data_IF_924782158525
#
_entry.id   IF_924782158525
#
_cell.length_a   1.000
_cell.length_b   1.000
_cell.length_c   1.000
_cell.angle_alpha   90.00
_cell.angle_beta   90.00
_cell.angle_gamma   90.00
#
_symmetry.space_group_name_H-M   'P 1'
#
loop_
_entity.id
_entity.type
_entity.pdbx_description
1 polymer ?
#
# COMPACT_ATOMS: atom_id res chain seq x y z
N UNK A 1 -1.71 -10.32 -9.57
CA UNK A 1 -1.85 -11.74 -9.43
C UNK A 1 -0.53 -12.55 -10.13
N UNK A 2 -0.81 -12.70 -11.06
CA UNK A 2 0.58 -13.60 -11.60
C UNK A 2 1.58 -13.27 -10.84
N UNK A 3 1.97 -11.99 -10.98
CA UNK A 3 3.48 -11.41 -10.57
C UNK A 3 3.46 -11.71 -9.26
N UNK A 4 2.77 -11.73 -8.40
CA UNK A 4 2.71 -11.77 -6.71
C UNK A 4 3.03 -13.20 -6.31
N UNK A 5 2.43 -13.75 -7.49
CA UNK A 5 2.40 -15.63 -7.03
C UNK A 5 4.06 -16.06 -7.29
N UNK A 6 4.51 -15.34 -8.80
CA UNK A 6 5.66 -15.95 -9.19
C UNK A 6 7.01 -15.04 -8.58
N UNK A 7 7.05 -14.10 -7.94
CA UNK A 7 7.73 -13.72 -7.23
C UNK A 7 7.79 -14.49 -5.54
N UNK A 8 6.56 -14.81 -4.95
CA UNK A 8 6.37 -15.50 -3.65
C UNK A 8 7.06 -17.17 -3.74
N UNK A 9 7.32 -17.67 -4.71
CA UNK A 9 7.82 -18.73 -4.88
C UNK A 9 9.24 -18.37 -5.62
N UNK A 10 9.79 -17.28 -5.47
CA UNK A 10 11.16 -17.11 -5.28
C UNK A 10 11.76 -17.58 -4.21
N UNK A 11 12.82 -18.19 -3.62
CA UNK A 11 13.51 -18.61 -2.70
C UNK A 11 14.25 -16.59 -2.56
N UNK A 12 14.27 -16.64 -1.01
CA UNK A 12 14.66 -14.93 -0.56
C UNK A 12 16.72 -15.23 -0.94
N UNK A 13 16.69 -14.40 -1.32
CA UNK A 13 18.24 -13.93 -2.11
C UNK A 13 19.02 -14.11 -0.75
N UNK A 14 20.49 -14.69 -0.59
CA UNK A 14 21.41 -14.61 0.13
C UNK A 14 21.40 -13.45 1.01
N UNK A 15 21.25 -13.02 2.47
CA UNK A 15 21.49 -12.25 2.77
C UNK A 15 20.55 -11.21 3.32
N UNK A 16 18.82 -11.62 2.78
CA UNK A 16 17.56 -11.15 2.68
C UNK A 16 16.68 -11.82 3.78
N UNK A 17 15.82 -11.50 4.70
CA UNK A 17 14.73 -11.19 5.73
C UNK A 17 13.81 -12.86 4.89
N UNK A 18 13.11 -13.45 5.12
CA UNK A 18 12.01 -14.07 4.23
C UNK A 18 10.46 -13.05 4.03
N UNK A 19 10.60 -12.54 5.30
CA UNK A 19 9.35 -11.88 5.41
C UNK A 19 9.80 -10.31 4.81
N UNK A 20 11.19 -9.89 4.55
CA UNK A 20 11.71 -8.77 3.61
C UNK A 20 11.47 -8.79 2.39
N UNK A 21 11.48 -10.30 1.84
CA UNK A 21 10.92 -10.87 0.73
C UNK A 21 9.63 -11.16 0.39
N UNK A 22 9.01 -11.46 1.10
CA UNK A 22 7.21 -11.41 1.28
C UNK A 22 6.80 -9.97 0.70
N UNK A 23 7.34 -8.91 1.80
CA UNK A 23 7.01 -7.44 1.93
C UNK A 23 7.31 -7.18 0.37
N UNK A 24 8.11 -7.41 -0.16
CA UNK A 24 8.70 -6.89 -1.34
C UNK A 24 8.18 -6.99 -2.47
N UNK A 25 7.36 -8.98 -2.74
CA UNK A 25 6.55 -9.54 -3.60
C UNK A 25 5.54 -8.88 -3.37
N UNK A 26 4.31 -8.29 -2.05
CA UNK A 26 3.79 -7.87 -2.15
C UNK A 26 3.53 -6.32 -2.93
N UNK A 27 4.48 -5.69 -2.27
CA UNK A 27 5.06 -4.37 -3.30
C UNK A 27 4.74 -4.15 -4.54
N UNK A 28 5.77 -5.23 -5.14
CA UNK A 28 5.88 -5.39 -6.07
C UNK A 28 4.27 -5.73 -7.32
N UNK A 29 3.84 -7.01 -6.67
CA UNK A 29 1.88 -6.87 -6.74
C UNK A 29 1.06 -5.89 -6.87
N UNK A 30 0.89 -4.92 -5.99
CA UNK A 30 0.54 -3.60 -5.65
C UNK A 30 0.80 -2.64 -6.93
N UNK A 31 2.04 -2.78 -7.07
CA UNK A 31 2.47 -1.59 -8.06
C UNK A 31 2.38 -2.41 -9.62
N UNK A 32 2.11 -3.32 -10.13
CA UNK A 32 1.42 -4.19 -11.57
C UNK A 32 0.38 -4.08 -11.39
N UNK A 33 -0.46 -4.05 -10.03
CA UNK A 33 -1.85 -3.87 -9.91
C UNK A 33 -2.74 -2.12 -10.04
N UNK A 34 -1.73 -1.87 -9.36
CA UNK A 34 -1.33 -0.07 -10.37
C UNK A 34 -1.20 0.07 -11.68
N UNK A 35 -0.51 -0.54 -12.29
CA UNK A 35 -0.01 0.31 -13.87
C UNK A 35 -1.22 -0.61 -14.14
N UNK A 36 -1.87 -1.93 -14.25
CA UNK A 36 -2.39 -3.05 -15.02
C UNK A 36 -4.29 -2.19 -14.67
N UNK A 37 -4.28 -1.48 -13.82
CA UNK A 37 -6.08 -0.98 -13.46
C UNK A 37 -7.03 -1.79 -13.47
N UNK A 38 -6.91 -3.04 -13.15
CA UNK A 38 -7.99 -4.19 -12.96
C UNK A 38 -8.83 -4.17 -12.39
N UNK A 39 -8.73 -3.29 -10.97
CA UNK A 39 -9.92 -2.43 -10.31
C UNK A 39 -9.58 -1.19 -10.02
N UNK A 40 -10.26 -0.08 -9.01
CA UNK A 40 -10.04 0.87 -8.98
C UNK A 40 -8.53 1.06 -8.04
N UNK A 41 -7.70 2.25 -8.02
CA UNK A 41 -6.13 2.25 -7.70
C UNK A 41 -6.30 2.01 -6.22
N UNK A 42 -7.75 3.06 -5.20
CA UNK A 42 -7.57 3.12 -3.85
C UNK A 42 -7.95 1.38 -3.54
N UNK A 43 -8.63 0.64 -3.75
CA UNK A 43 -8.81 -1.21 -3.90
C UNK A 43 -7.41 -2.02 -3.83
N UNK A 44 -6.77 -1.56 -4.96
CA UNK A 44 -5.34 -2.04 -4.90
C UNK A 44 -4.81 -1.93 -3.54
N UNK A 45 -4.44 -0.37 -3.27
CA UNK A 45 -3.41 -0.32 -2.60
C UNK A 45 -4.18 -0.51 -1.39
N UNK A 46 -5.33 -0.21 -0.67
CA UNK A 46 -5.76 -1.12 0.41
C UNK A 46 -5.52 -2.54 0.75
N UNK A 47 -5.72 -3.21 -0.20
CA UNK A 47 -5.95 -4.78 -0.33
C UNK A 47 -4.09 -5.02 -0.04
N UNK A 48 -3.14 -3.68 -0.59
CA UNK A 48 -1.60 -4.59 -0.12
C UNK A 48 -1.67 -4.07 1.21
N UNK A 49 -1.64 -3.03 1.74
CA UNK A 49 -1.71 -2.61 2.61
C UNK A 49 -2.15 -3.47 3.60
N UNK A 50 -3.11 -4.00 3.45
CA UNK A 50 -4.23 -4.64 4.29
C UNK A 50 -3.38 -6.12 4.45
N UNK A 51 -3.02 -6.66 3.56
CA UNK A 51 -2.52 -8.03 3.34
C UNK A 51 -0.91 -8.18 4.27
N UNK A 52 -0.52 -6.77 4.14
CA UNK A 52 0.64 -6.65 4.93
C UNK A 52 0.35 -6.47 6.39
N UNK A 53 -0.38 -6.55 6.78
CA UNK A 53 -0.81 -5.80 7.91
C UNK A 53 -0.86 -7.31 8.99
N UNK A 54 -1.92 -7.82 8.00
CA UNK A 54 -2.66 -9.39 8.48
C UNK A 54 -1.53 -9.95 8.34
N UNK A 55 -0.49 -10.41 7.55
CA UNK A 55 0.50 -11.30 7.81
C UNK A 55 1.73 -10.76 8.39
N UNK A 56 1.83 -9.74 8.99
CA UNK A 56 2.73 -9.34 10.28
C UNK A 56 3.70 -8.84 10.02
N UNK A 57 4.10 -8.61 8.47
CA UNK A 57 5.46 -8.79 7.83
C UNK A 57 6.21 -7.70 8.44
N UNK A 58 5.99 -6.43 9.00
CA UNK A 58 6.70 -5.10 10.22
C UNK A 58 6.19 -5.67 11.48
N UNK A 59 7.18 -5.79 11.91
CA UNK A 59 7.28 -5.46 13.42
C UNK A 59 6.69 -6.49 14.29
N UNK A 60 6.25 -6.41 15.29
CA UNK A 60 5.41 -6.89 16.06
C UNK A 60 3.88 -6.72 15.53
N UNK A 61 2.70 -7.19 15.71
CA UNK A 61 1.55 -7.81 15.46
C UNK A 61 0.38 -6.33 15.01
N UNK A 62 1.47 -5.41 16.38
CA UNK A 62 0.94 -4.06 17.44
C UNK A 62 0.79 -2.98 16.25
N UNK A 63 2.64 -3.42 16.05
CA UNK A 63 3.43 -2.31 15.20
C UNK A 63 3.07 -2.71 13.61
N UNK A 64 2.34 -3.50 13.46
CA UNK A 64 2.01 -4.04 11.79
C UNK A 64 0.70 -3.34 11.46
N UNK A 65 0.18 -3.63 12.10
CA UNK A 65 -1.13 -2.06 12.24
C UNK A 65 -1.06 -0.55 12.52
N UNK A 66 -0.19 -0.67 13.19
CA UNK A 66 0.49 1.27 12.99
C UNK A 66 0.99 1.65 12.40
N UNK A 67 1.81 0.57 11.64
CA UNK A 67 2.48 1.37 10.48
C UNK A 67 1.54 1.37 9.34
N UNK A 68 0.63 0.24 9.10
CA UNK A 68 -0.23 0.31 8.06
C UNK A 68 -1.48 1.37 8.44
N UNK A 69 -2.07 1.94 9.02
CA UNK A 69 -2.85 2.64 9.49
C UNK A 69 -1.54 4.45 9.34
N UNK A 70 -0.53 4.63 9.37
CA UNK A 70 0.43 5.69 9.67
C UNK A 70 0.28 6.28 8.20
N UNK A 71 0.27 5.72 7.07
CA UNK A 71 -0.02 6.45 6.19
C UNK A 71 -1.46 7.66 5.83
N UNK A 72 -2.24 7.22 6.75
CA UNK A 72 -3.68 7.16 5.93
C UNK A 72 -3.68 8.35 7.33
N UNK A 73 -3.01 8.86 8.54
CA UNK A 73 -2.88 10.00 9.35
C UNK A 73 -1.46 10.93 8.96
N UNK A 74 -1.32 11.13 7.59
CA UNK A 74 -0.18 11.58 7.06
C UNK A 74 -1.00 13.29 6.88
N UNK A 75 -0.17 14.03 7.44
CA UNK A 75 -0.41 15.59 7.35
C UNK A 75 -0.54 16.18 6.10
N UNK A 76 0.53 15.82 5.20
CA UNK A 76 0.71 16.41 3.78
C UNK A 76 -0.29 15.63 3.06
N UNK A 77 -0.70 14.76 3.12
CA UNK A 77 -1.75 14.30 2.56
C UNK A 77 -2.81 14.53 2.87
N UNK A 78 -3.21 14.94 4.46
CA UNK A 78 -4.47 16.11 4.42
C UNK A 78 -4.73 16.99 3.55
N UNK A 79 -3.63 17.95 3.85
CA UNK A 79 -3.04 19.05 3.53
C UNK A 79 -3.45 19.47 1.69
N UNK A 80 -3.24 18.16 1.15
CA UNK A 80 -3.33 18.23 -0.58
C UNK A 80 -4.83 17.69 -0.67
N UNK A 81 -5.60 17.14 0.24
CA UNK A 81 -7.46 16.77 0.16
C UNK A 81 -7.95 18.51 0.55
N UNK A 82 -7.21 18.89 1.91
CA UNK A 82 -8.09 19.84 2.18
C UNK A 82 -8.13 20.89 0.65
N UNK A 83 -6.73 21.32 0.33
CA UNK A 83 -6.44 22.17 -0.73
C UNK A 83 -7.81 21.38 -1.80
N UNK A 84 -7.50 20.63 -2.71
CA UNK A 84 -8.96 20.14 -3.48
C UNK A 84 -10.38 20.54 -2.92
N UNK A 85 -10.32 20.28 -1.48
CA UNK A 85 -11.64 20.48 -1.11
C UNK A 85 -12.05 21.89 -0.90
N UNK A 86 -10.76 22.62 -0.66
CA UNK A 86 -11.26 24.49 -1.19
C UNK A 86 -11.45 24.81 -2.14
N UNK A 87 -10.51 24.02 -3.33
CA UNK A 87 -10.60 24.60 -5.19
C UNK A 87 -12.20 24.05 -5.24
N UNK A 88 -12.37 23.02 -5.17
CA UNK A 88 -14.17 22.32 -5.63
C UNK A 88 -14.79 23.23 -5.02
N UNK A 89 -14.68 24.03 -3.62
CA UNK A 89 -15.84 24.79 -3.10
C UNK A 89 -15.69 25.93 -3.58
N UNK A 90 -14.61 26.79 -4.05
CA UNK A 90 -14.51 28.28 -4.78
C UNK A 90 -15.21 28.09 -6.19
N UNK A 91 -14.78 26.73 -7.00
CA UNK A 91 -15.75 26.66 -8.00
C UNK A 91 -17.00 26.39 -8.40
N UNK A 92 -18.02 26.21 -6.99
CA UNK A 92 -19.07 25.96 -7.00
C UNK A 92 -19.81 26.88 -6.76
N UNK A 93 -18.95 28.31 -5.26
CA UNK A 93 -19.99 29.44 -4.70
C UNK A 93 -19.47 30.63 -5.75
N UNK A 94 -17.94 30.23 -6.59
CA UNK A 94 -17.81 32.03 -7.55
C UNK A 94 -16.08 32.14 -6.89
#
# INVERSE_FOLDING_TARGET
>A
VLVALVLWFIPAPEGLSSNACHFLSIFLAVVVGLILEPFPAALVGFAGVSIVAFLGLVGNPKESITWALSGFGNSVIWLIFAAFMFALGYKKTG
#
